data_IF_839819098991
#
_entry.id   IF_839819098991
#
_cell.length_a   1.000
_cell.length_b   1.000
_cell.length_c   1.000
_cell.angle_alpha   90.00
_cell.angle_beta   90.00
_cell.angle_gamma   90.00
#
_symmetry.space_group_name_H-M   'P 1'
#
loop_
_entity.id
_entity.type
_entity.pdbx_description
1 polymer ?
#
# COMPACT_ATOMS: atom_id res chain seq x y z
N UNK A 1 24.18 -23.48 14.15
CA UNK A 1 23.38 -23.81 12.96
C UNK A 1 24.24 -23.74 12.16
N UNK A 2 24.65 -24.72 11.11
CA UNK A 2 24.90 -25.12 9.93
C UNK A 2 24.56 -23.92 8.97
N UNK A 3 24.75 -22.80 7.94
CA UNK A 3 24.53 -21.96 7.30
C UNK A 3 23.41 -22.74 6.06
N UNK A 4 23.57 -24.10 5.61
CA UNK A 4 22.31 -24.88 5.12
C UNK A 4 21.36 -25.01 5.56
N UNK A 5 21.15 -25.49 7.26
CA UNK A 5 19.68 -25.58 7.96
C UNK A 5 19.32 -24.30 7.82
N UNK A 6 20.01 -22.90 8.06
CA UNK A 6 19.33 -21.75 8.25
C UNK A 6 19.08 -21.25 6.91
N UNK A 7 19.26 -21.54 5.81
CA UNK A 7 18.74 -21.83 4.38
C UNK A 7 17.29 -22.59 4.04
N UNK A 8 17.62 -23.80 4.58
CA UNK A 8 16.39 -24.56 4.38
C UNK A 8 15.39 -24.02 5.52
N UNK A 9 15.53 -23.47 6.37
CA UNK A 9 14.23 -23.20 7.41
C UNK A 9 14.04 -21.80 6.50
N UNK A 10 14.49 -20.90 5.96
CA UNK A 10 14.05 -19.86 5.43
C UNK A 10 13.27 -20.13 4.13
N UNK A 11 14.09 -21.15 3.64
CA UNK A 11 13.03 -21.67 2.23
C UNK A 11 11.79 -22.48 2.37
N UNK A 12 11.54 -23.08 3.61
CA UNK A 12 10.62 -23.52 4.03
C UNK A 12 9.40 -22.81 4.79
N UNK A 13 10.00 -21.49 5.05
CA UNK A 13 9.06 -20.45 5.74
C UNK A 13 8.40 -19.78 4.72
N UNK A 14 9.16 -19.54 3.63
CA UNK A 14 8.29 -18.79 2.80
C UNK A 14 7.19 -19.93 2.04
N UNK A 15 7.69 -20.74 1.66
CA UNK A 15 7.09 -21.57 1.37
C UNK A 15 5.67 -22.16 2.23
N UNK A 16 5.58 -22.02 3.62
CA UNK A 16 4.49 -22.42 4.36
C UNK A 16 4.37 -21.31 4.01
N UNK A 17 4.31 -20.01 4.04
CA UNK A 17 3.68 -18.80 4.18
C UNK A 17 3.01 -18.92 3.33
N UNK A 18 3.47 -19.20 1.56
CA UNK A 18 3.09 -18.97 0.46
C UNK A 18 1.32 -19.86 0.25
N UNK A 19 1.67 -21.49 0.99
CA UNK A 19 0.51 -22.28 0.99
C UNK A 19 -0.51 -21.99 2.28
N UNK A 20 -0.05 -21.24 2.96
CA UNK A 20 -0.77 -20.72 4.08
C UNK A 20 -2.02 -19.80 3.58
N UNK A 21 -1.66 -18.96 2.94
CA UNK A 21 -2.19 -17.41 2.41
C UNK A 21 -2.92 -17.98 1.12
N UNK A 22 -2.18 -18.69 -0.10
CA UNK A 22 -2.74 -19.28 -1.03
C UNK A 22 -4.03 -20.12 -0.95
N UNK A 23 -3.31 -21.57 -0.31
CA UNK A 23 -4.13 -22.98 0.17
C UNK A 23 -5.61 -23.04 0.88
N UNK A 24 -4.35 -22.50 2.29
CA UNK A 24 -5.62 -22.35 3.60
C UNK A 24 -6.62 -21.22 3.62
N UNK A 25 -6.32 -20.21 2.99
CA UNK A 25 -6.89 -18.81 2.93
C UNK A 25 -6.81 -18.22 4.32
N UNK A 26 -6.26 -18.20 4.20
CA UNK A 26 -5.50 -17.38 6.03
C UNK A 26 -5.18 -15.93 5.25
N UNK A 27 -6.03 -15.02 6.64
CA UNK A 27 -5.45 -13.78 6.51
C UNK A 27 -3.55 -13.57 6.08
N UNK A 28 -3.30 -12.73 5.83
CA UNK A 28 -1.46 -12.55 5.42
C UNK A 28 -1.04 -12.43 6.97
N UNK A 29 -1.90 -11.84 7.84
CA UNK A 29 -1.30 -10.88 9.07
C UNK A 29 -1.43 -12.16 10.41
N UNK A 30 -2.12 -13.26 10.35
CA UNK A 30 -1.83 -14.39 10.87
C UNK A 30 -1.24 -15.35 10.43
N UNK A 31 -1.05 -15.78 8.56
CA UNK A 31 -0.58 -16.35 8.69
C UNK A 31 1.29 -15.78 8.41
N UNK A 32 1.72 -14.63 8.55
CA UNK A 32 3.13 -14.20 9.28
C UNK A 32 3.25 -14.05 10.07
N UNK A 33 2.35 -14.56 11.13
CA UNK A 33 2.32 -14.49 12.80
C UNK A 33 3.01 -16.02 12.80
N UNK A 34 2.43 -16.86 12.70
CA UNK A 34 2.11 -18.36 12.87
C UNK A 34 3.36 -18.74 11.77
N UNK A 35 3.69 -18.62 10.67
CA UNK A 35 5.17 -18.78 9.93
C UNK A 35 6.62 -18.29 10.25
N UNK A 36 6.18 -16.84 11.40
CA UNK A 36 7.35 -15.96 11.89
C UNK A 36 7.84 -17.02 13.43
N UNK A 37 6.79 -17.63 13.90
CA UNK A 37 6.88 -17.99 15.08
C UNK A 37 7.40 -19.56 15.17
N UNK A 38 6.94 -20.38 13.45
CA UNK A 38 7.83 -21.32 13.31
C UNK A 38 9.26 -21.45 13.09
N UNK A 39 9.82 -20.00 12.19
CA UNK A 39 10.55 -20.00 11.89
C UNK A 39 11.90 -19.93 12.84
N UNK A 40 11.26 -18.93 13.68
CA UNK A 40 11.90 -18.38 15.24
C UNK A 40 12.29 -19.63 15.72
N UNK A 41 11.77 -20.94 16.11
CA UNK A 41 12.01 -22.39 16.71
C UNK A 41 12.50 -23.00 15.78
N UNK A 42 12.60 -23.35 14.58
CA UNK A 42 13.16 -24.23 13.48
C UNK A 42 14.71 -23.45 13.37
N UNK A 43 15.06 -22.11 13.70
CA UNK A 43 16.18 -21.33 13.52
C UNK A 43 17.05 -21.44 15.12
N UNK A 44 16.68 -21.99 16.48
CA UNK A 44 17.02 -22.38 17.38
C UNK A 44 16.85 -20.98 18.09
N UNK A 45 16.14 -20.15 17.84
CA UNK A 45 16.08 -18.92 18.68
C UNK A 45 15.32 -19.13 19.99
N UNK A 46 15.78 -18.46 21.33
CA UNK A 46 15.29 -18.77 22.83
C UNK A 46 14.21 -18.07 22.63
N UNK A 47 12.89 -19.07 23.26
CA UNK A 47 11.55 -18.81 23.23
C UNK A 47 11.08 -17.31 23.94
N UNK A 48 11.85 -16.73 24.70
CA UNK A 48 11.43 -15.48 25.10
C UNK A 48 11.99 -14.51 24.00
N UNK A 49 12.78 -15.11 23.09
CA UNK A 49 13.30 -13.68 22.33
C UNK A 49 12.61 -13.72 20.92
N UNK A 50 11.76 -15.13 20.90
CA UNK A 50 11.27 -14.92 19.45
C UNK A 50 9.76 -13.79 19.21
N UNK A 51 9.23 -13.58 20.56
CA UNK A 51 7.87 -12.39 21.00
C UNK A 51 8.41 -11.06 20.60
N UNK A 52 9.48 -10.85 21.04
CA UNK A 52 10.50 -9.25 20.94
C UNK A 52 10.68 -9.10 19.94
N UNK A 53 11.92 -10.21 19.12
CA UNK A 53 12.35 -10.24 17.62
C UNK A 53 11.06 -10.00 16.58
N UNK A 54 9.64 -10.47 17.02
CA UNK A 54 8.53 -10.45 15.82
C UNK A 54 8.03 -9.03 16.17
N UNK A 55 8.17 -8.14 17.38
CA UNK A 55 7.66 -7.21 17.85
C UNK A 55 8.45 -5.84 17.24
N UNK A 56 9.92 -6.54 17.64
CA UNK A 56 10.77 -5.81 16.79
C UNK A 56 10.73 -5.36 14.89
N UNK A 57 10.53 -6.54 14.57
CA UNK A 57 10.96 -6.20 13.43
C UNK A 57 9.43 -5.56 12.26
N UNK A 58 8.24 -6.02 13.25
CA UNK A 58 6.67 -5.58 12.94
C UNK A 58 7.01 -4.27 12.76
N UNK A 59 7.08 -3.88 14.25
CA UNK A 59 7.15 -2.43 14.93
C UNK A 59 8.18 -1.17 14.30
N UNK A 60 9.28 -1.96 13.69
CA UNK A 60 10.10 -1.07 13.08
C UNK A 60 9.57 -0.63 11.39
N UNK A 61 8.73 -2.04 11.33
CA UNK A 61 7.87 -1.67 10.18
C UNK A 61 6.74 -0.75 9.63
N UNK A 62 6.16 -1.00 10.99
CA UNK A 62 4.70 -0.13 11.22
C UNK A 62 5.20 0.78 11.92
N UNK A 63 6.26 1.44 12.38
CA UNK A 63 7.08 2.81 12.78
C UNK A 63 6.75 3.43 11.73
N UNK A 64 7.71 3.03 10.52
CA UNK A 64 7.94 3.89 9.71
C UNK A 64 6.94 4.34 8.51
N UNK A 65 6.39 3.10 8.64
CA UNK A 65 5.02 3.35 7.84
C UNK A 65 4.17 4.09 8.30
N UNK A 66 3.74 4.35 9.76
CA UNK A 66 2.60 5.16 10.59
C UNK A 66 2.50 6.21 10.06
N UNK A 67 4.72 6.69 10.39
CA UNK A 67 4.50 8.13 10.12
C UNK A 67 4.58 8.69 8.63
N UNK A 68 4.61 7.76 7.54
CA UNK A 68 4.33 8.17 6.07
C UNK A 68 3.02 8.04 5.47
N UNK A 69 2.42 7.26 6.60
CA UNK A 69 0.83 7.03 6.31
C UNK A 69 0.10 8.02 6.65
N UNK A 70 0.63 8.69 8.20
CA UNK A 70 -0.41 9.55 8.75
C UNK A 70 -0.01 10.99 7.90
N UNK A 71 1.38 11.53 7.67
CA UNK A 71 1.83 12.72 6.83
C UNK A 71 0.86 12.04 5.44
N UNK A 72 0.99 11.13 4.49
CA UNK A 72 0.12 11.47 3.54
C UNK A 72 -0.80 11.09 3.33
N UNK A 73 -1.87 11.15 5.08
CA UNK A 73 -3.39 11.23 4.77
C UNK A 73 -4.24 12.57 5.22
N UNK A 74 -2.71 13.27 6.03
CA UNK A 74 -3.04 14.26 6.47
C UNK A 74 -2.70 15.23 5.11
N UNK A 75 -1.79 15.21 4.27
CA UNK A 75 -1.39 16.02 3.09
C UNK A 75 -2.31 15.52 2.31
N UNK A 76 -2.84 14.48 2.17
CA UNK A 76 -3.90 14.32 0.86
C UNK A 76 -5.52 15.08 1.55
N UNK A 77 -5.95 14.97 3.17
CA UNK A 77 -6.84 15.50 3.37
C UNK A 77 -6.89 17.24 3.21
N UNK A 78 -5.59 17.68 3.14
CA UNK A 78 -5.44 19.21 2.61
C UNK A 78 -5.39 19.30 1.50
N UNK A 79 -4.97 18.62 0.67
CA UNK A 79 -4.83 18.93 -0.63
C UNK A 79 -6.63 18.78 -1.39
N UNK A 80 -7.74 17.60 -0.51
CA UNK A 80 -8.79 17.53 -1.00
C UNK A 80 -9.63 18.76 -0.57
N UNK A 81 -9.37 19.48 1.02
CA UNK A 81 -10.06 20.57 1.21
C UNK A 81 -10.06 21.76 0.96
N UNK A 82 -8.44 21.94 -0.27
CA UNK A 82 -8.06 23.32 -0.28
C UNK A 82 -8.97 23.15 -2.27
N UNK A 83 -9.14 22.41 -2.46
CA UNK A 83 -10.00 21.98 -3.84
C UNK A 83 -8.16 21.98 -5.15
N UNK A 84 -7.20 22.01 -4.26
CA UNK A 84 -5.99 21.61 -4.92
C UNK A 84 -5.83 20.39 -5.93
N UNK A 85 -6.27 19.52 -5.99
CA UNK A 85 -6.87 18.23 -6.36
C UNK A 85 -7.45 18.38 -7.58
N UNK A 86 -8.75 19.19 -7.45
CA UNK A 86 -9.58 19.02 -8.55
C UNK A 86 -8.42 20.42 -9.32
N UNK A 87 -8.20 21.38 -9.28
CA UNK A 87 -7.12 22.50 -10.05
C UNK A 87 -6.23 21.99 -11.04
N UNK A 88 -5.44 21.02 -10.29
CA UNK A 88 -4.85 20.27 -10.84
C UNK A 88 -5.03 19.32 -12.24
N UNK A 89 -6.23 18.39 -11.71
CA UNK A 89 -7.20 17.87 -12.34
C UNK A 89 -7.88 18.56 -14.00
N UNK A 90 -8.07 19.67 -13.43
CA UNK A 90 -9.15 20.72 -14.59
C UNK A 90 -7.30 21.43 -15.50
N UNK A 91 -6.26 21.63 -14.79
CA UNK A 91 -5.55 21.99 -15.34
C UNK A 91 -4.57 20.90 -16.39
N UNK A 92 -4.68 19.59 -16.08
CA UNK A 92 -3.69 18.33 -17.03
C UNK A 92 -4.91 18.37 -18.47
N UNK A 93 -6.16 18.21 -17.78
CA UNK A 93 -7.36 18.33 -19.09
C UNK A 93 -7.17 19.44 -19.81
N UNK A 94 -6.80 20.90 -19.53
CA UNK A 94 -6.57 21.56 -20.08
C UNK A 94 -5.02 21.45 -21.33
N UNK A 95 -4.33 21.36 -20.55
CA UNK A 95 -2.88 20.93 -21.02
C UNK A 95 -2.73 19.90 -22.03
N UNK A 96 -3.34 18.53 -21.83
CA UNK A 96 -3.45 17.37 -22.53
C UNK A 96 -4.41 17.31 -23.63
N UNK A 97 -5.32 18.52 -23.76
CA UNK A 97 -6.47 18.58 -24.45
C UNK A 97 -7.85 17.49 -24.67
N UNK A 98 -8.84 18.45 -25.01
CA UNK A 98 -9.87 16.79 -24.73
C UNK A 98 -9.80 15.66 -25.08
N UNK A 99 -9.75 15.72 -26.47
CA UNK A 99 -9.17 14.22 -27.06
C UNK A 99 -8.28 13.29 -26.29
N UNK A 100 -7.74 13.54 -25.31
CA UNK A 100 -7.13 12.34 -24.54
C UNK A 100 -7.13 12.70 -22.66
N UNK A 101 -8.23 12.78 -22.69
CA UNK A 101 -8.85 13.32 -21.12
C UNK A 101 -8.32 11.80 -20.47
N UNK A 102 -8.61 11.05 -20.85
CA UNK A 102 -8.36 9.89 -20.06
C UNK A 102 -6.57 9.24 -19.76
N UNK A 103 -5.70 9.94 -20.74
CA UNK A 103 -4.58 9.73 -20.36
C UNK A 103 -3.85 10.54 -18.88
N UNK A 104 -4.84 12.12 -18.93
CA UNK A 104 -4.27 12.97 -18.29
C UNK A 104 -4.31 12.87 -16.87
N UNK A 105 -5.82 11.95 -16.78
CA UNK A 105 -6.57 12.12 -15.41
C UNK A 105 -5.35 10.83 -15.00
N UNK A 106 -5.03 9.30 -15.72
CA UNK A 106 -4.27 8.66 -15.24
C UNK A 106 -2.67 9.19 -14.89
N UNK A 107 -2.39 10.14 -15.28
CA UNK A 107 -1.04 11.08 -15.24
C UNK A 107 -0.85 11.50 -13.89
N UNK A 108 -2.33 12.52 -13.92
CA UNK A 108 -2.62 13.04 -12.18
C UNK A 108 -2.54 12.12 -10.91
N UNK A 109 -3.27 11.28 -11.39
CA UNK A 109 -4.03 10.15 -10.75
C UNK A 109 -2.42 9.48 -10.07
N UNK A 110 -1.23 9.09 -11.00
CA UNK A 110 -0.14 8.63 -10.57
C UNK A 110 0.95 9.43 -9.93
N UNK A 111 0.93 10.50 -10.47
CA UNK A 111 1.33 12.20 -9.36
C UNK A 111 0.73 12.05 -8.13
N UNK A 112 -0.09 12.36 -8.22
CA UNK A 112 -0.77 12.36 -6.87
C UNK A 112 -0.37 10.80 -5.99
N UNK A 113 -0.82 9.91 -6.24
CA UNK A 113 -0.47 8.83 -5.49
C UNK A 113 0.63 8.32 -5.28
N UNK A 114 1.39 8.42 -5.44
CA UNK A 114 3.44 8.71 -5.31
C UNK A 114 3.60 9.33 -3.81
N UNK A 115 2.96 10.49 -3.13
CA UNK A 115 3.26 11.00 -2.11
C UNK A 115 2.27 10.59 -0.75
N UNK A 116 1.00 10.41 -1.30
CA UNK A 116 -0.37 9.92 -0.57
C UNK A 116 -0.88 8.61 -0.16
N UNK A 117 0.01 8.13 0.03
CA UNK A 117 -0.13 6.11 0.15
C UNK A 117 -1.13 5.74 -0.93
N UNK A 118 -0.84 4.40 -1.42
CA UNK A 118 -1.85 4.11 -2.07
C UNK A 118 -3.44 4.06 -1.79
N UNK A 119 -3.57 3.70 -0.60
CA UNK A 119 -4.87 3.85 -0.12
C UNK A 119 -5.51 5.18 0.05
N UNK A 120 -5.09 6.58 -0.01
CA UNK A 120 -5.66 7.91 -0.30
C UNK A 120 -5.55 8.41 -1.61
N UNK A 121 -4.51 7.71 -2.27
CA UNK A 121 -4.78 7.97 -2.95
C UNK A 121 -5.98 7.31 -4.13
N UNK A 122 -6.74 6.47 -4.01
CA UNK A 122 -7.48 5.86 -4.51
C UNK A 122 -8.58 6.78 -3.81
N UNK A 123 -8.76 6.64 -2.91
CA UNK A 123 -10.37 7.64 -2.53
C UNK A 123 -10.24 9.46 -3.15
N UNK A 124 -9.01 9.80 -3.03
CA UNK A 124 -8.90 10.98 -3.99
C UNK A 124 -9.22 11.06 -5.88
N UNK A 125 -8.58 9.85 -6.26
CA UNK A 125 -8.70 9.65 -7.62
C UNK A 125 -10.20 9.33 -7.67
N UNK A 126 -11.26 9.05 -7.06
CA UNK A 126 -12.22 8.38 -7.22
C UNK A 126 -12.98 9.70 -7.51
N UNK A 127 -12.43 10.73 -6.43
CA UNK A 127 -13.40 12.24 -5.98
C UNK A 127 -13.00 13.27 -7.61
N UNK A 128 -11.53 12.85 -8.02
CA UNK A 128 -11.32 13.65 -9.72
C UNK A 128 -12.22 12.71 -10.83
N UNK A 129 -11.92 11.33 -10.79
CA UNK A 129 -13.28 10.91 -11.79
C UNK A 129 -14.25 11.32 -11.70
N UNK A 130 -15.12 11.51 -10.54
CA UNK A 130 -16.49 11.60 -10.40
C UNK A 130 -16.99 13.22 -11.15
N UNK A 131 -15.55 14.60 -10.46
CA UNK A 131 -15.57 15.61 -10.70
C UNK A 131 -15.54 15.65 -12.45
N UNK A 132 -14.80 14.65 -12.87
CA UNK A 132 -14.64 14.67 -14.33
C UNK A 132 -15.34 14.34 -15.02
N UNK A 133 -16.35 13.20 -14.47
CA UNK A 133 -17.65 12.36 -15.35
C UNK A 133 -18.28 13.42 -15.56
N UNK A 134 -18.61 14.42 -14.37
CA UNK A 134 -20.04 15.31 -14.40
C UNK A 134 -19.12 16.85 -15.70
N UNK A 135 -17.86 16.82 -16.02
CA UNK A 135 -17.81 17.98 -16.78
C UNK A 135 -17.96 17.38 -18.18
N UNK A 136 -17.54 15.86 -18.54
CA UNK A 136 -17.38 15.03 -19.40
C UNK A 136 -18.94 15.24 -19.86
N UNK A 137 -19.88 14.71 -19.12
CA UNK A 137 -21.20 14.16 -19.18
C UNK A 137 -22.11 15.47 -19.82
N UNK A 138 -21.62 16.89 -19.73
CA UNK A 138 -22.76 17.59 -19.87
C UNK A 138 -23.04 18.05 -21.52
N UNK A 139 -21.88 17.45 -22.53
CA UNK A 139 -22.02 17.28 -24.18
C UNK A 139 -23.12 16.55 -24.43
N UNK A 140 -23.73 15.53 -23.90
CA UNK A 140 -24.81 15.42 -24.65
C UNK A 140 -26.11 15.29 -24.09
N UNK A 141 -27.09 16.28 -24.32
CA UNK A 141 -28.73 16.61 -23.45
C UNK A 141 -28.57 18.47 -24.54
#
# INVERSE_FOLDING_TARGET
>A
MTTLTLVLTAVGSVLLLLFLVMKARMHAFLALMVVSMGAGLFSGMPLDKIAATMEKGMGGTLGFLAVVVALGAMFGKILHETGAVDQIAVKMLKSFGHSRAHYAIGLAGLVCALPLFFEVAIVLLISVAFSMARHTGTTRG
#
